data_IF_705398880586
#
_entry.id   IF_705398880586
#
_cell.length_a   1.000
_cell.length_b   1.000
_cell.length_c   1.000
_cell.angle_alpha   90.00
_cell.angle_beta   90.00
_cell.angle_gamma   90.00
#
_symmetry.space_group_name_H-M   'P 1'
#
loop_
_entity.id
_entity.type
_entity.pdbx_description
1 polymer ?
#
# COMPACT_ATOMS: atom_id res chain seq x y z
N UNK A 1 22.51 29.01 -27.30
CA UNK A 1 21.01 28.68 -27.04
C UNK A 1 20.86 27.70 -25.35
N UNK A 2 19.99 27.67 -24.86
CA UNK A 2 20.43 27.23 -23.27
C UNK A 2 18.88 26.55 -23.47
N UNK A 3 19.88 24.81 -23.32
CA UNK A 3 19.15 23.99 -23.45
C UNK A 3 18.81 23.82 -21.73
N UNK A 4 17.87 23.97 -21.06
CA UNK A 4 17.05 23.80 -20.06
C UNK A 4 16.14 22.48 -20.11
N UNK A 5 16.75 21.07 -19.98
CA UNK A 5 16.29 19.92 -19.95
C UNK A 5 16.03 19.86 -18.72
N UNK A 6 14.75 20.42 -18.30
CA UNK A 6 13.94 19.73 -17.03
C UNK A 6 13.78 18.59 -16.72
N UNK A 7 14.67 17.39 -16.67
CA UNK A 7 14.06 16.24 -15.85
C UNK A 7 13.52 16.64 -14.78
N UNK A 8 11.95 17.11 -14.69
CA UNK A 8 11.23 16.48 -13.61
C UNK A 8 11.36 15.19 -13.27
N UNK A 9 12.09 14.82 -12.35
CA UNK A 9 12.63 13.42 -11.63
C UNK A 9 11.01 13.68 -11.07
N UNK A 10 9.85 13.06 -11.14
CA UNK A 10 9.20 13.09 -10.14
C UNK A 10 9.49 11.85 -9.32
N UNK A 11 9.45 12.02 -8.32
CA UNK A 11 9.70 11.59 -6.72
C UNK A 11 8.72 10.82 -6.89
N UNK A 12 8.44 9.79 -7.02
CA UNK A 12 7.66 8.79 -6.89
C UNK A 12 8.29 8.36 -5.23
N UNK A 13 8.32 9.29 -4.35
CA UNK A 13 7.88 8.92 -2.91
C UNK A 13 7.44 7.66 -2.74
N UNK A 14 7.79 6.67 -3.18
CA UNK A 14 6.89 5.36 -2.73
C UNK A 14 7.42 5.61 -1.18
N UNK A 15 6.49 6.14 -0.48
CA UNK A 15 6.77 6.04 1.03
C UNK A 15 6.14 4.54 1.77
N UNK A 16 7.16 3.74 1.67
CA UNK A 16 6.95 2.70 2.38
C UNK A 16 7.91 3.02 3.38
N UNK A 17 7.18 3.35 4.51
CA UNK A 17 7.56 3.68 5.50
C UNK A 17 6.98 2.12 6.08
N UNK A 18 7.06 1.26 5.96
CA UNK A 18 6.44 -0.15 6.12
C UNK A 18 8.33 -0.96 6.20
N UNK A 19 8.97 -1.09 7.00
CA UNK A 19 10.36 -1.35 7.98
C UNK A 19 10.47 -3.12 7.59
N UNK A 20 11.51 -2.58 6.49
CA UNK A 20 11.86 -4.16 6.44
C UNK A 20 12.84 -4.32 7.98
N UNK A 21 12.10 -5.13 8.39
CA UNK A 21 12.54 -5.91 9.95
C UNK A 21 12.02 -5.07 11.44
N UNK A 22 10.83 -4.29 11.01
CA UNK A 22 10.20 -3.79 12.32
C UNK A 22 9.17 -4.71 12.47
N UNK A 23 9.26 -5.62 13.72
CA UNK A 23 8.20 -6.36 13.81
C UNK A 23 6.71 -5.50 13.87
N UNK A 24 5.86 -5.92 13.26
CA UNK A 24 4.48 -5.48 12.76
C UNK A 24 3.77 -5.69 14.11
N UNK A 25 3.58 -4.57 15.01
CA UNK A 25 2.68 -5.38 15.82
C UNK A 25 0.63 -5.06 15.76
N UNK A 26 0.01 -5.59 15.74
CA UNK A 26 -1.37 -5.45 15.31
C UNK A 26 -1.81 -4.83 16.36
N UNK A 27 -2.37 -3.49 16.54
CA UNK A 27 -3.55 -3.06 16.73
C UNK A 27 -4.92 -2.19 16.44
N UNK A 28 -5.72 -1.85 16.45
CA UNK A 28 -6.73 -0.97 16.14
C UNK A 28 -6.10 -0.15 14.48
N UNK A 29 -5.80 0.73 15.62
CA UNK A 29 -4.97 1.80 14.41
C UNK A 29 -4.12 1.38 13.24
N UNK A 30 -3.01 0.70 13.53
CA UNK A 30 -2.51 -0.45 12.60
C UNK A 30 -2.99 -0.83 11.56
N UNK A 31 -3.91 -2.00 12.00
CA UNK A 31 -4.92 -2.20 11.06
C UNK A 31 -5.81 -1.51 10.03
N UNK A 32 -6.59 -0.65 11.10
CA UNK A 32 -7.32 0.32 10.19
C UNK A 32 -6.40 0.81 9.09
N UNK A 33 -5.09 1.48 9.13
CA UNK A 33 -4.34 1.72 7.72
C UNK A 33 -3.89 0.96 7.37
N UNK A 34 -3.27 -0.41 7.84
CA UNK A 34 -2.67 -1.42 7.13
C UNK A 34 -4.22 -1.96 5.60
N UNK A 35 -5.51 -1.50 6.18
CA UNK A 35 -6.77 -1.49 5.01
C UNK A 35 -6.81 -0.31 4.42
N UNK A 36 -6.53 0.84 4.86
CA UNK A 36 -6.45 1.80 3.97
C UNK A 36 -5.66 1.64 2.91
N UNK A 37 -4.09 1.29 3.30
CA UNK A 37 -2.74 1.26 2.59
C UNK A 37 -3.38 0.41 1.29
N UNK A 38 -4.09 -0.87 1.64
CA UNK A 38 -3.87 -2.03 0.67
C UNK A 38 -5.39 -1.35 -0.23
N UNK A 39 -6.45 -0.36 0.17
CA UNK A 39 -7.08 0.30 -0.51
C UNK A 39 -6.27 0.92 -2.00
N UNK A 40 -5.47 2.14 -1.22
CA UNK A 40 -4.55 3.14 -2.03
C UNK A 40 -3.13 2.06 -3.43
N UNK A 41 -3.16 1.24 -2.76
CA UNK A 41 -2.03 0.42 -3.42
C UNK A 41 -2.80 -0.33 -4.26
N UNK A 42 -3.65 -1.04 -4.03
CA UNK A 42 -4.58 -1.84 -5.49
C UNK A 42 -5.46 -0.55 -6.32
N UNK A 43 -5.79 0.61 -6.35
CA UNK A 43 -5.79 1.63 -6.71
C UNK A 43 -4.55 2.22 -7.73
N UNK A 44 -3.60 2.56 -6.95
CA UNK A 44 -2.20 3.03 -8.16
C UNK A 44 -1.56 1.40 -8.91
N UNK A 45 -2.25 0.26 -8.44
CA UNK A 45 -1.92 -0.99 -9.49
C UNK A 45 -2.90 -0.96 -10.66
N UNK A 46 -4.15 -0.47 -10.71
CA UNK A 46 -5.07 -0.58 -11.59
C UNK A 46 -4.43 0.58 -12.31
N UNK A 47 -4.18 1.57 -12.14
CA UNK A 47 -3.85 2.64 -12.66
C UNK A 47 -2.53 2.96 -13.40
N UNK A 48 -1.51 1.76 -12.93
CA UNK A 48 -0.22 1.74 -13.13
C UNK A 48 -0.12 1.24 -14.53
N UNK A 49 0.94 1.86 -15.49
CA UNK A 49 0.85 1.17 -16.55
C UNK A 49 2.13 0.78 -17.20
N UNK A 50 3.23 0.84 -16.39
CA UNK A 50 4.71 0.18 -16.17
C UNK A 50 4.29 -1.12 -15.86
N UNK A 51 5.08 -2.05 -16.63
CA UNK A 51 5.05 -3.34 -16.07
C UNK A 51 5.78 -3.56 -14.88
N UNK A 52 6.73 -2.89 -14.88
CA UNK A 52 7.99 -2.48 -13.52
C UNK A 52 7.04 -2.26 -11.98
N UNK A 53 6.35 -1.10 -12.50
CA UNK A 53 5.56 -0.52 -11.60
C UNK A 53 4.18 -1.32 -10.79
N UNK A 54 3.88 -2.00 -11.39
CA UNK A 54 3.09 -3.43 -11.47
C UNK A 54 3.38 -4.21 -10.73
N UNK A 55 4.83 -4.75 -10.75
CA UNK A 55 5.44 -5.89 -10.10
C UNK A 55 5.71 -5.38 -8.76
N UNK A 56 6.49 -3.79 -8.39
CA UNK A 56 6.51 -3.66 -7.18
C UNK A 56 5.27 -3.42 -6.68
N UNK A 57 4.11 -2.64 -7.05
CA UNK A 57 3.24 -2.45 -6.32
C UNK A 57 2.49 -4.26 -5.68
N UNK A 58 2.43 -5.05 -6.67
CA UNK A 58 2.18 -6.52 -6.21
C UNK A 58 2.97 -7.13 -5.10
N UNK A 59 4.02 -6.86 -5.13
CA UNK A 59 4.67 -6.94 -4.02
C UNK A 59 4.53 -6.46 -2.48
N UNK A 60 4.48 -4.87 -2.89
CA UNK A 60 3.63 -4.18 -1.75
C UNK A 60 2.68 -4.57 -0.85
N UNK A 61 1.17 -4.79 -2.05
CA UNK A 61 0.16 -5.11 -1.80
C UNK A 61 0.52 -6.69 -1.00
N UNK A 62 1.27 -7.55 -1.25
CA UNK A 62 1.03 -9.44 -0.33
C UNK A 62 1.57 -8.92 0.78
N UNK A 63 2.86 -8.07 0.90
CA UNK A 63 3.31 -7.78 2.48
C UNK A 63 1.98 -6.84 3.48
N UNK A 64 1.37 -5.83 2.61
CA UNK A 64 0.06 -5.52 3.56
C UNK A 64 -1.39 -6.62 4.35
N UNK A 65 -1.08 -7.22 2.73
CA UNK A 65 -2.31 -8.36 2.82
C UNK A 65 -1.57 -9.56 3.92
N UNK A 66 -0.37 -9.45 3.94
CA UNK A 66 0.54 -10.56 5.65
C UNK A 66 -0.07 -9.66 6.79
N UNK A 67 0.62 -8.42 6.70
CA UNK A 67 -0.55 -7.71 8.07
C UNK A 67 -1.76 -7.92 8.15
N UNK A 68 -2.31 -7.54 7.13
CA UNK A 68 -4.15 -7.79 7.64
C UNK A 68 -4.45 -9.18 7.85
N UNK A 69 -3.31 -10.09 7.25
CA UNK A 69 -3.68 -11.44 8.54
C UNK A 69 -3.34 -11.40 9.79
N UNK A 70 -2.36 -10.35 10.14
CA UNK A 70 -1.79 -10.81 11.30
C UNK A 70 -3.00 -9.70 12.16
N UNK A 71 -3.74 -9.22 11.64
CA UNK A 71 -5.02 -8.53 12.04
C UNK A 71 -6.06 -9.02 12.33
N UNK A 72 -6.30 -9.61 11.60
CA UNK A 72 -7.41 -10.85 12.07
C UNK A 72 -7.22 -11.67 12.85
N UNK A 73 -5.98 -12.34 13.02
CA UNK A 73 -5.34 -13.74 13.70
C UNK A 73 -5.12 -13.09 14.81
N UNK A 74 -5.22 -12.33 15.56
CA UNK A 74 -5.11 -11.29 16.89
C UNK A 74 -6.34 -10.93 17.24
N UNK A 75 -7.66 -11.38 16.91
CA UNK A 75 -9.04 -10.86 17.07
C UNK A 75 -9.23 -9.38 16.57
N UNK A 76 -8.68 -9.04 15.60
CA UNK A 76 -9.08 -7.92 14.94
C UNK A 76 -9.41 -7.49 13.38
N UNK A 77 -10.94 -8.19 13.87
CA UNK A 77 -11.23 -8.05 12.34
C UNK A 77 -11.80 -6.72 12.11
N UNK A 78 -11.10 -6.16 11.02
CA UNK A 78 -11.17 -4.86 10.50
C UNK A 78 -12.79 -5.24 10.12
N UNK A 79 -13.67 -4.36 10.72
CA UNK A 79 -15.19 -4.41 10.46
C UNK A 79 -14.94 -4.40 8.31
N UNK A 80 -14.97 -4.94 7.67
CA UNK A 80 -15.41 -4.93 6.78
C UNK A 80 -16.37 -3.99 6.58
N UNK A 81 -15.90 -2.97 6.31
CA UNK A 81 -17.17 -1.51 5.74
C UNK A 81 -17.82 -2.36 4.84
N UNK A 82 -19.23 -2.96 4.42
CA UNK A 82 -19.87 -3.24 3.49
C UNK A 82 -19.46 -2.29 2.50
N UNK A 83 -18.72 -2.56 1.70
CA UNK A 83 -18.78 -1.30 -0.04
C UNK A 83 -19.85 -2.46 -0.51
N UNK A 84 -21.04 -2.75 -0.41
CA UNK A 84 -22.07 -2.90 -1.42
C UNK A 84 -23.49 -2.64 -1.02
N UNK A 85 -24.03 -1.60 -1.61
CA UNK A 85 -25.29 -1.62 -1.89
C UNK A 85 -25.91 0.40 -1.50
N UNK A 86 -25.44 1.37 -2.39
CA UNK A 86 -26.59 1.93 -2.58
C UNK A 86 -26.36 2.10 -4.30
#
# INVERSE_FOLDING_TARGET
MKQQTLFVLSTLMFSSAAFANGGFEPNKKACVNVGKEITRVSGEMDLAKSGIQKVWLKRQLNALETKRNSCSSMGFKAKQTELVKL
#
